data_IF_107000276445
#
_entry.id   IF_107000276445
#
_cell.length_a   1.000
_cell.length_b   1.000
_cell.length_c   1.000
_cell.angle_alpha   90.00
_cell.angle_beta   90.00
_cell.angle_gamma   90.00
#
_symmetry.space_group_name_H-M   'P 1'
#
loop_
_entity.id
_entity.type
_entity.pdbx_description
1 polymer ?
#
# COMPACT_ATOMS: atom_id res chain seq x y z
N UNK A 1 8.76 37.66 -36.23
CA UNK A 1 8.25 35.70 -35.96
C UNK A 1 7.35 35.47 -35.06
N UNK A 2 6.12 34.92 -35.35
CA UNK A 2 5.10 34.66 -34.27
C UNK A 2 5.65 33.74 -33.45
N UNK A 3 4.98 34.09 -32.05
CA UNK A 3 5.51 33.53 -31.01
C UNK A 3 4.47 32.06 -30.72
N UNK A 4 4.59 31.22 -30.83
CA UNK A 4 4.11 29.99 -31.00
C UNK A 4 4.14 28.87 -29.29
N UNK A 5 2.93 28.84 -28.75
CA UNK A 5 3.29 28.10 -27.29
C UNK A 5 2.62 26.86 -27.78
N UNK A 6 3.55 25.75 -27.30
CA UNK A 6 3.38 24.16 -27.89
C UNK A 6 3.46 23.46 -26.49
N UNK A 7 2.38 22.61 -26.35
CA UNK A 7 2.45 21.52 -25.49
C UNK A 7 3.10 20.54 -25.18
N UNK A 8 4.24 20.01 -24.36
CA UNK A 8 4.71 18.79 -24.28
C UNK A 8 4.28 17.35 -24.54
N UNK A 9 4.29 16.82 -25.48
CA UNK A 9 4.10 15.25 -25.53
C UNK A 9 4.56 14.63 -24.98
N UNK A 10 3.94 12.97 -24.09
CA UNK A 10 4.73 11.81 -23.57
C UNK A 10 4.58 10.71 -24.52
N UNK A 11 5.23 10.20 -23.98
CA UNK A 11 5.38 8.27 -24.56
C UNK A 11 4.87 7.81 -23.40
N UNK A 12 3.52 7.04 -23.27
CA UNK A 12 3.29 6.65 -21.77
C UNK A 12 4.12 4.76 -21.86
N UNK A 13 4.77 4.22 -22.71
CA UNK A 13 5.62 2.95 -22.80
C UNK A 13 6.70 3.53 -22.08
N UNK A 14 7.44 4.90 -22.78
CA UNK A 14 8.88 5.62 -22.36
C UNK A 14 8.49 6.00 -20.58
N UNK A 15 7.53 6.56 -20.15
CA UNK A 15 7.25 6.96 -19.09
C UNK A 15 6.85 5.79 -18.01
N UNK A 16 6.22 4.50 -18.30
CA UNK A 16 6.08 3.35 -17.55
C UNK A 16 7.56 2.31 -17.35
N UNK A 17 8.01 2.64 -18.17
CA UNK A 17 9.80 2.03 -18.44
C UNK A 17 11.33 2.65 -17.83
N UNK A 18 10.89 3.84 -17.61
CA UNK A 18 11.61 5.11 -16.41
C UNK A 18 11.14 4.78 -15.24
N UNK A 19 9.87 4.59 -14.86
CA UNK A 19 9.48 4.87 -13.53
C UNK A 19 9.64 3.06 -13.24
N UNK A 20 9.61 1.86 -13.93
CA UNK A 20 9.91 0.45 -13.15
C UNK A 20 11.46 0.09 -13.57
N UNK A 21 12.11 1.32 -13.91
CA UNK A 21 13.69 0.76 -14.48
C UNK A 21 14.65 1.53 -13.38
N UNK A 22 14.05 3.10 -13.22
CA UNK A 22 15.07 4.43 -13.55
C UNK A 22 14.53 5.04 -11.92
N UNK A 23 13.82 4.91 -11.44
CA UNK A 23 13.09 5.77 -10.05
C UNK A 23 13.62 4.48 -9.11
N UNK A 24 13.76 3.54 -9.24
CA UNK A 24 13.69 3.05 -7.91
C UNK A 24 14.63 2.00 -8.33
N UNK A 25 15.96 2.04 -7.45
CA UNK A 25 17.69 1.55 -7.07
C UNK A 25 17.06 -0.03 -6.17
N UNK A 26 15.85 0.13 -5.47
CA UNK A 26 15.41 -1.01 -4.55
C UNK A 26 14.36 -1.87 -5.19
N UNK A 27 13.91 -2.82 -5.66
CA UNK A 27 12.70 -3.36 -6.11
C UNK A 27 11.98 -3.80 -5.26
N UNK A 28 11.88 -4.01 -3.66
CA UNK A 28 11.34 -4.32 -2.58
C UNK A 28 10.38 -2.73 -2.67
N UNK A 29 10.43 -1.61 -2.86
CA UNK A 29 9.54 -0.69 -3.11
C UNK A 29 8.58 -0.95 -3.69
N UNK A 30 8.23 -1.99 -3.95
CA UNK A 30 6.90 -1.89 -5.10
C UNK A 30 5.60 -2.62 -3.97
N UNK A 31 6.15 -3.48 -2.74
CA UNK A 31 5.13 -3.84 -1.65
C UNK A 31 5.10 -2.73 -0.89
N UNK A 32 6.21 -1.44 -0.80
CA UNK A 32 5.47 -0.39 0.14
C UNK A 32 4.64 0.55 -0.68
N UNK A 33 4.37 0.94 -1.56
CA UNK A 33 4.00 1.48 -2.44
C UNK A 33 2.39 0.64 -2.27
N UNK A 34 2.40 -0.35 -2.37
CA UNK A 34 0.94 -0.65 -3.00
C UNK A 34 0.28 -1.11 -1.44
N UNK A 35 1.04 -1.41 -0.14
CA UNK A 35 0.66 -1.56 0.99
C UNK A 35 0.00 -0.53 1.36
N UNK A 36 0.94 1.33 1.13
CA UNK A 36 0.69 2.49 1.61
C UNK A 36 -0.24 3.13 0.35
N UNK A 37 -0.62 2.55 -0.49
CA UNK A 37 -1.78 2.50 -1.29
C UNK A 37 -3.32 1.80 -0.78
N UNK A 38 -2.92 1.11 -0.16
CA UNK A 38 -4.07 0.39 0.84
C UNK A 38 -4.88 0.87 1.77
N UNK A 39 -3.31 1.23 2.61
CA UNK A 39 -3.72 2.19 3.97
C UNK A 39 -4.49 3.31 3.49
N UNK A 40 -3.91 4.00 2.47
CA UNK A 40 -4.35 5.35 1.92
C UNK A 40 -6.21 4.90 1.41
N UNK A 41 -6.43 4.05 0.91
CA UNK A 41 -8.02 3.59 0.83
C UNK A 41 -8.42 3.26 1.81
N UNK A 42 -8.15 2.81 2.95
CA UNK A 42 -8.95 2.75 4.01
C UNK A 42 -8.83 4.21 4.61
N UNK A 43 -8.15 4.59 4.77
CA UNK A 43 -8.29 6.14 5.69
C UNK A 43 -9.05 6.94 4.81
N UNK A 44 -9.37 6.94 3.59
CA UNK A 44 -10.39 7.85 3.04
C UNK A 44 -11.64 7.41 2.98
N UNK A 45 -11.95 6.17 3.59
CA UNK A 45 -13.27 5.34 3.79
C UNK A 45 -13.35 5.94 5.13
N UNK A 46 -12.71 5.96 6.30
CA UNK A 46 -12.98 6.82 7.28
C UNK A 46 -12.99 7.60 7.65
N UNK A 47 -12.86 8.77 6.39
CA UNK A 47 -13.03 10.17 6.61
C UNK A 47 -14.72 10.04 5.80
N UNK A 48 -14.79 9.46 4.31
CA UNK A 48 -15.92 9.25 4.11
C UNK A 48 -17.31 9.22 5.06
N UNK A 49 -16.80 8.02 5.97
CA UNK A 49 -17.64 7.39 6.47
C UNK A 49 -18.15 8.23 8.20
N UNK A 50 -17.53 9.43 8.18
CA UNK A 50 -17.67 10.41 9.19
C UNK A 50 -19.26 11.11 9.12
N UNK A 51 -19.51 11.19 7.81
CA UNK A 51 -20.45 11.99 7.07
C UNK A 51 -21.52 10.32 6.80
N UNK A 52 -21.05 9.32 6.30
CA UNK A 52 -22.04 8.34 5.88
C UNK A 52 -21.85 6.72 6.66
N UNK A 53 -22.13 6.75 8.07
CA UNK A 53 -21.50 5.54 8.39
C UNK A 53 -21.74 4.36 8.01
N UNK A 54 -22.28 4.00 7.37
CA UNK A 54 -23.62 2.82 6.75
C UNK A 54 -22.36 2.11 6.04
N UNK A 55 -21.40 3.01 4.98
CA UNK A 55 -20.31 3.04 4.02
C UNK A 55 -19.07 1.64 5.22
N UNK A 56 -19.39 1.61 6.66
CA UNK A 56 -18.37 0.98 7.22
C UNK A 56 -19.12 -0.67 7.90
N UNK A 57 -20.24 -0.62 7.92
CA UNK A 57 -21.40 -1.48 8.51
C UNK A 57 -20.77 -3.22 8.11
N UNK A 58 -20.53 -2.86 6.72
CA UNK A 58 -19.98 -4.63 5.83
C UNK A 58 -19.19 -5.20 6.81
N UNK A 59 -17.79 -4.48 6.72
CA UNK A 59 -16.96 -4.83 7.57
C UNK A 59 -15.91 -3.61 8.39
N UNK A 60 -16.35 -3.17 9.93
CA UNK A 60 -15.82 -2.39 10.42
C UNK A 60 -14.29 -2.32 10.78
N UNK A 61 -13.96 -3.20 10.56
CA UNK A 61 -12.49 -3.68 11.38
C UNK A 61 -11.79 -3.01 9.66
N UNK A 62 -10.96 -2.07 9.59
CA UNK A 62 -10.34 -2.11 8.19
C UNK A 62 -9.00 -2.44 8.29
N UNK A 63 -8.53 -3.04 7.11
CA UNK A 63 -6.95 -4.06 7.75
C UNK A 63 -6.35 -3.73 5.67
N UNK A 64 -5.07 -4.17 5.61
CA UNK A 64 -4.69 -4.86 4.64
C UNK A 64 -4.30 -5.91 4.53
N UNK A 65 -4.13 -6.92 3.93
CA UNK A 65 -3.87 -8.41 3.46
C UNK A 65 -2.73 -8.55 2.70
N UNK A 66 -1.96 -9.48 3.00
CA UNK A 66 -0.82 -9.96 1.93
C UNK A 66 -0.43 -10.92 1.92
N UNK A 67 -1.10 -11.67 0.58
CA UNK A 67 -0.70 -13.04 0.40
C UNK A 67 0.20 -13.21 -0.95
N UNK A 68 0.64 -14.28 -1.15
CA UNK A 68 1.17 -15.33 -2.23
C UNK A 68 0.70 -16.48 -2.69
N UNK A 69 1.18 -16.80 -3.78
CA UNK A 69 0.27 -18.18 -4.30
C UNK A 69 1.65 -18.52 -5.05
N UNK A 70 2.39 -19.64 -4.78
CA UNK A 70 4.10 -20.13 -5.14
C UNK A 70 3.27 -20.85 -6.81
N UNK A 71 2.11 -21.52 -6.77
CA UNK A 71 1.59 -22.44 -8.08
C UNK A 71 1.53 -21.28 -9.14
N UNK A 72 0.54 -20.32 -8.52
CA UNK A 72 -0.21 -19.05 -10.08
C UNK A 72 1.25 -18.51 -9.83
N UNK A 73 2.21 -18.39 -9.07
CA UNK A 73 3.58 -16.95 -9.03
C UNK A 73 2.83 -15.60 -9.02
N UNK A 74 2.05 -15.42 -8.03
CA UNK A 74 1.05 -14.39 -7.88
C UNK A 74 1.86 -13.85 -6.24
N UNK A 75 1.26 -12.47 -6.15
CA UNK A 75 1.68 -11.74 -5.02
C UNK A 75 0.48 -10.56 -5.05
N UNK A 76 -0.65 -10.91 -3.72
CA UNK A 76 -1.94 -10.14 -3.98
C UNK A 76 -1.83 -9.21 -2.42
N UNK A 77 -2.30 -7.90 -2.50
CA UNK A 77 -2.20 -6.94 -1.96
C UNK A 77 -3.38 -6.29 -1.54
N UNK A 78 -4.58 -6.87 -0.75
CA UNK A 78 -5.93 -6.46 -0.34
C UNK A 78 -6.32 -5.43 0.47
N UNK A 79 -7.15 -4.28 0.55
CA UNK A 79 -7.74 -3.58 1.24
C UNK A 79 -9.33 -3.81 1.77
N UNK A 80 -9.69 -3.61 2.83
CA UNK A 80 -11.20 -3.82 2.74
C UNK A 80 -11.83 -2.35 2.93
N UNK A 81 -10.83 -1.15 2.24
CA UNK A 81 -11.48 0.35 2.23
C UNK A 81 -12.11 0.55 1.43
N UNK A 82 -11.47 2.50 1.18
CA UNK A 82 -12.80 2.88 0.16
C UNK A 82 -13.36 1.89 -1.05
N UNK A 83 -12.36 1.41 -2.25
CA UNK A 83 -12.01 0.77 -3.12
C UNK A 83 -12.39 1.70 -4.28
N UNK A 84 -12.81 1.11 -5.66
CA UNK A 84 -12.96 1.91 -6.65
C UNK A 84 -14.16 1.85 -7.28
N UNK A 85 -15.17 2.63 -8.18
CA UNK A 85 -15.77 2.46 -9.33
C UNK A 85 -15.12 2.13 -10.59
N UNK A 86 -15.59 1.90 -11.63
CA UNK A 86 -15.03 1.86 -12.64
C UNK A 86 -14.97 2.86 -13.67
N UNK A 87 -15.24 3.91 -13.31
CA UNK A 87 -14.49 5.03 -13.84
C UNK A 87 -13.36 6.11 -12.84
N UNK A 88 -13.52 5.00 -11.35
CA UNK A 88 -12.15 5.72 -11.05
C UNK A 88 -11.21 4.99 -11.21
N UNK A 89 -11.64 3.68 -11.05
CA UNK A 89 -10.56 3.04 -11.81
C UNK A 89 -10.47 3.27 -13.32
N UNK A 90 -10.58 2.98 -14.39
CA UNK A 90 -10.18 4.42 -15.46
C UNK A 90 -9.48 5.23 -15.47
N UNK A 91 -9.69 6.43 -14.65
CA UNK A 91 -9.19 7.91 -14.02
C UNK A 91 -7.85 7.37 -13.40
N UNK A 92 -7.91 6.33 -12.24
CA UNK A 92 -7.03 6.41 -11.06
C UNK A 92 -5.85 5.64 -12.02
N UNK A 93 -6.04 4.44 -12.40
CA UNK A 93 -5.19 3.28 -13.06
C UNK A 93 -4.92 3.87 -14.48
N UNK A 94 -5.54 4.48 -15.40
CA UNK A 94 -5.62 4.64 -16.46
C UNK A 94 -4.54 6.04 -16.71
N UNK A 95 -3.82 6.95 -16.00
CA UNK A 95 -3.68 7.85 -15.84
C UNK A 95 -1.98 7.73 -15.05
N UNK A 96 -1.54 7.89 -15.68
CA UNK A 96 0.00 7.86 -15.16
C UNK A 96 0.10 9.15 -14.31
N UNK A 97 0.91 9.39 -13.19
CA UNK A 97 1.25 10.77 -12.16
C UNK A 97 -0.28 11.26 -11.99
N UNK A 98 -1.44 10.61 -11.92
CA UNK A 98 -2.73 11.22 -11.34
C UNK A 98 -2.70 10.81 -9.95
N UNK A 99 -3.10 11.48 -8.97
CA UNK A 99 -3.49 10.48 -7.82
C UNK A 99 -4.44 10.67 -6.54
N UNK A 100 -5.80 10.05 -6.95
CA UNK A 100 -6.90 10.21 -6.22
C UNK A 100 -6.72 10.59 -4.60
N UNK A 101 -5.80 10.44 -4.12
CA UNK A 101 -5.26 10.69 -2.67
C UNK A 101 -4.63 12.24 -2.85
N UNK A 102 -3.76 12.66 -3.49
CA UNK A 102 -3.70 14.17 -3.67
C UNK A 102 -5.51 15.16 -3.86
N UNK A 103 -6.22 14.42 -5.10
CA UNK A 103 -7.17 14.81 -4.95
C UNK A 103 -8.26 14.95 -4.00
N UNK A 104 -7.96 14.11 -3.39
CA UNK A 104 -9.08 13.68 -2.17
C UNK A 104 -8.52 14.58 -0.97
N UNK A 105 -7.03 14.77 -1.13
CA UNK A 105 -6.59 15.89 0.08
C UNK A 105 -6.97 17.20 -0.03
N UNK A 106 -6.82 17.52 -1.46
CA UNK A 106 -7.10 19.06 -1.97
C UNK A 106 -8.61 19.33 -1.91
N UNK A 107 -9.43 18.07 -1.55
CA UNK A 107 -11.08 18.58 -1.40
C UNK A 107 -11.60 18.47 0.32
N UNK A 108 -10.21 18.24 1.35
CA UNK A 108 -10.17 18.44 2.87
C UNK A 108 -10.07 20.11 3.11
N UNK A 109 -11.02 20.15 3.86
CA UNK A 109 -11.02 21.72 4.45
C UNK A 109 -10.64 21.60 6.01
N UNK A 110 -9.36 23.26 6.25
CA UNK A 110 -9.49 23.18 7.78
C UNK A 110 -8.33 22.29 8.31
N UNK A 111 -8.55 21.51 9.60
CA UNK A 111 -8.32 21.11 10.36
C UNK A 111 -8.10 19.67 9.84
N UNK A 112 -9.32 19.19 9.24
CA UNK A 112 -9.09 17.42 8.95
C UNK A 112 -7.57 17.26 7.73
N UNK A 113 -7.41 18.50 6.99
CA UNK A 113 -6.16 18.21 6.41
C UNK A 113 -4.96 18.62 6.96
N UNK A 114 -4.95 18.56 8.06
CA UNK A 114 -3.74 18.36 8.99
C UNK A 114 -3.41 17.03 9.90
N UNK A 115 -5.08 16.14 9.84
CA UNK A 115 -4.59 14.81 10.50
C UNK A 115 -5.21 13.97 9.24
N UNK A 116 -4.88 14.33 7.88
CA UNK A 116 -4.74 13.02 7.06
C UNK A 116 -3.62 12.93 6.54
N UNK A 117 -2.99 11.69 7.34
CA UNK A 117 -1.53 11.24 7.39
C UNK A 117 -1.34 10.57 5.69
N UNK A 118 -1.78 10.85 4.66
CA UNK A 118 -2.05 9.91 3.54
C UNK A 118 -1.01 10.27 2.93
N UNK A 119 -0.46 9.26 1.94
CA UNK A 119 0.68 8.96 1.40
C UNK A 119 0.94 8.88 0.33
N UNK A 120 0.50 8.53 -0.67
CA UNK A 120 0.23 7.88 -1.66
C UNK A 120 0.12 9.48 -2.88
N UNK A 121 0.81 10.76 -2.56
CA UNK A 121 0.40 12.09 -3.10
C UNK A 121 1.26 12.16 -4.69
N UNK A 122 2.03 11.09 -5.18
CA UNK A 122 2.60 11.48 -6.48
C UNK A 122 1.59 10.53 -7.94
N UNK A 123 1.28 9.61 -7.39
CA UNK A 123 0.30 8.66 -8.19
C UNK A 123 0.93 7.87 -9.47
N UNK A 124 2.45 7.58 -8.97
CA UNK A 124 2.94 6.81 -9.77
C UNK A 124 3.56 5.35 -8.76
N UNK A 125 3.53 5.41 -7.69
CA UNK A 125 3.81 4.01 -6.66
C UNK A 125 2.69 2.85 -6.97
N UNK A 126 1.46 2.87 -7.52
CA UNK A 126 1.02 1.82 -8.24
C UNK A 126 1.55 1.05 -9.50
N UNK A 127 2.47 2.06 -9.78
CA UNK A 127 3.31 0.90 -11.24
C UNK A 127 4.44 0.32 -10.49
N UNK A 128 4.93 0.94 -10.05
CA UNK A 128 5.84 0.19 -9.10
C UNK A 128 5.79 -1.57 -9.22
N UNK A 129 4.56 -1.65 -9.36
CA UNK A 129 4.45 -3.07 -9.26
C UNK A 129 4.76 -4.40 -10.43
N UNK A 130 4.90 -3.47 -11.36
CA UNK A 130 5.65 -3.84 -12.50
C UNK A 130 7.50 -4.02 -12.60
N UNK A 131 8.06 -3.24 -11.44
CA UNK A 131 8.91 -3.46 -11.25
C UNK A 131 9.47 -5.23 -11.22
N UNK A 132 8.45 -6.16 -10.29
CA UNK A 132 8.74 -7.52 -10.70
C UNK A 132 7.50 -8.16 -11.11
N UNK A 133 6.65 -7.61 -11.69
CA UNK A 133 5.63 -7.92 -12.49
C UNK A 133 5.33 -8.14 -14.06
N UNK A 134 5.12 -8.82 -14.82
CA UNK A 134 4.76 -8.94 -16.12
C UNK A 134 3.47 -8.54 -16.19
N UNK A 135 2.33 -8.60 -15.34
CA UNK A 135 0.40 -8.34 -15.29
C UNK A 135 0.28 -7.70 -14.03
N UNK A 136 -0.53 -6.83 -14.01
CA UNK A 136 -1.18 -6.11 -12.89
C UNK A 136 -2.44 -6.59 -13.02
N UNK A 137 -3.18 -7.42 -11.83
CA UNK A 137 -4.42 -7.46 -12.42
C UNK A 137 -5.43 -6.27 -10.72
N UNK A 138 -6.10 -5.99 -11.18
CA UNK A 138 -7.19 -5.30 -10.01
C UNK A 138 -8.52 -5.24 -9.89
N UNK A 139 -8.86 -5.64 -8.96
CA UNK A 139 -10.57 -5.67 -8.45
C UNK A 139 -10.73 -5.07 -7.80
N UNK A 140 -11.60 -4.19 -7.77
CA UNK A 140 -12.33 -3.36 -6.78
C UNK A 140 -13.89 -3.16 -6.90
N UNK A 141 -14.27 -2.93 -5.69
CA UNK A 141 -15.93 -2.71 -5.43
C UNK A 141 -15.57 -1.02 -4.58
N UNK A 142 -16.05 0.10 -5.04
CA UNK A 142 -16.40 1.04 -4.25
C UNK A 142 -17.36 0.62 -3.38
N UNK A 143 -17.22 1.15 -2.08
CA UNK A 143 -18.19 1.69 -0.98
C UNK A 143 -19.23 1.70 -1.15
N UNK A 144 -20.51 1.18 -1.23
CA UNK A 144 -21.66 2.10 -1.31
C UNK A 144 -22.18 1.83 -2.68
N UNK A 145 -21.63 1.11 -3.23
CA UNK A 145 -21.89 0.30 -4.46
C UNK A 145 -22.28 -0.87 -4.08
N UNK A 146 -23.70 -1.55 -5.48
CA UNK A 146 -23.88 -2.97 -4.90
C UNK A 146 -23.00 -4.03 -5.88
N UNK A 147 -22.55 -5.24 -5.20
CA UNK A 147 -22.04 -6.79 -5.68
C UNK A 147 -21.58 -6.78 -6.63
N UNK A 148 -23.02 -6.46 -7.83
CA UNK A 148 -22.66 -6.35 -9.36
C UNK A 148 -22.41 -5.57 -10.12
N UNK A 149 -21.56 -4.26 -9.43
CA UNK A 149 -20.95 -3.48 -9.67
C UNK A 149 -19.36 -2.81 -9.63
N UNK A 150 -18.89 -4.12 -9.49
CA UNK A 150 -17.23 -4.31 -9.14
C UNK A 150 -16.60 -4.04 -10.47
N UNK A 151 -15.15 -3.90 -10.51
CA UNK A 151 -14.49 -3.25 -11.68
C UNK A 151 -13.40 -4.20 -11.33
N UNK A 152 -13.27 -5.07 -12.80
CA UNK A 152 -11.54 -5.84 -12.56
C UNK A 152 -10.76 -4.44 -13.79
N UNK A 153 -9.76 -4.29 -13.38
CA UNK A 153 -8.69 -3.63 -13.95
C UNK A 153 -7.43 -4.90 -14.65
N UNK A 154 -7.00 -4.98 -15.60
CA UNK A 154 -6.02 -5.23 -16.38
C UNK A 154 -5.22 -4.44 -17.12
N UNK A 155 -3.54 -4.97 -16.92
CA UNK A 155 -2.63 -4.89 -18.06
C UNK A 155 -0.78 -5.43 -17.77
N UNK A 156 -0.35 -5.17 -18.55
CA UNK A 156 0.66 -6.20 -19.13
C UNK A 156 1.86 -4.74 -19.03
N UNK A 157 1.82 -3.69 -18.66
CA UNK A 157 2.46 -1.99 -18.77
C UNK A 157 3.03 -1.96 -19.85
N UNK A 158 2.39 -2.52 -21.08
CA UNK A 158 2.29 -2.07 -22.15
C UNK A 158 2.11 -0.82 -22.85
N UNK A 159 1.40 0.04 -21.87
CA UNK A 159 0.65 1.25 -22.44
C UNK A 159 -0.87 1.42 -22.59
N UNK A 160 -1.27 -0.12 -22.50
CA UNK A 160 -2.96 -0.28 -22.73
C UNK A 160 -3.03 -1.08 -21.68
N UNK A 161 -4.47 -1.26 -21.50
CA UNK A 161 -4.74 -1.75 -19.72
C UNK A 161 -6.78 -1.89 -20.84
N UNK A 162 -7.19 -3.26 -19.97
CA UNK A 162 -8.56 -3.95 -20.04
C UNK A 162 -9.55 -3.36 -18.65
N UNK A 163 -10.64 -2.88 -18.91
CA UNK A 163 -11.13 -2.99 -17.59
C UNK A 163 -12.91 -3.78 -18.15
N UNK A 164 -13.37 -4.60 -16.90
CA UNK A 164 -14.36 -5.17 -17.48
C UNK A 164 -15.63 -4.93 -15.99
N UNK A 165 -16.45 -4.71 -16.04
CA UNK A 165 -17.45 -5.28 -14.75
C UNK A 165 -17.46 -6.61 -14.34
N UNK A 166 -17.37 -7.08 -12.75
CA UNK A 166 -17.29 -8.07 -12.41
C UNK A 166 -18.69 -7.77 -11.06
N UNK A 167 -18.74 -8.96 -10.96
CA UNK A 167 -19.63 -9.12 -9.25
C UNK A 167 -18.49 -9.73 -8.18
N UNK A 168 -18.36 -8.82 -6.97
CA UNK A 168 -17.83 -8.28 -6.34
C UNK A 168 -18.20 -8.32 -5.05
N UNK A 169 -18.38 -9.09 -4.16
CA UNK A 169 -19.31 -8.90 -2.90
C UNK A 169 -19.01 -8.26 -1.67
N UNK A 170 -17.62 -8.21 -1.40
CA UNK A 170 -16.83 -7.29 -0.65
C UNK A 170 -16.25 -6.47 -1.25
N UNK A 171 -16.05 -5.08 -0.41
CA UNK A 171 -15.79 -3.87 -1.21
C UNK A 171 -14.14 -3.31 -0.41
N UNK A 172 -13.68 -1.86 -1.33
CA UNK A 172 -11.94 -2.27 -0.95
C UNK A 172 -11.64 -3.24 -2.45
N UNK A 173 -10.13 -2.92 -2.59
CA UNK A 173 -9.23 -3.37 -3.64
C UNK A 173 -8.57 -4.18 -3.40
N UNK A 174 -8.03 -5.35 -4.20
CA UNK A 174 -7.23 -6.47 -4.16
C UNK A 174 -6.67 -6.44 -5.63
N UNK A 175 -5.54 -6.43 -5.48
CA UNK A 175 -4.24 -6.06 -6.39
C UNK A 175 -3.31 -7.31 -6.46
N UNK A 176 -3.27 -7.88 -7.59
CA UNK A 176 -2.88 -9.31 -7.62
C UNK A 176 -1.80 -8.49 -8.84
N UNK A 177 -0.32 -9.06 -8.12
CA UNK A 177 0.98 -9.08 -9.03
C UNK A 177 1.49 -10.50 -9.82
N UNK A 178 0.95 -10.55 -11.04
CA UNK A 178 2.12 -11.87 -11.51
C UNK A 178 3.13 -11.74 -11.67
N UNK A 179 3.89 -12.45 -10.93
CA UNK A 179 5.70 -12.05 -11.16
C UNK A 179 6.28 -12.62 -12.23
N UNK A 180 7.18 -12.08 -13.08
CA UNK A 180 7.89 -12.03 -13.61
C UNK A 180 8.66 -13.13 -13.70
N UNK A 181 9.08 -14.10 -14.82
CA UNK A 181 10.24 -14.88 -14.19
C UNK A 181 11.66 -14.30 -13.61
N UNK A 182 12.20 -15.13 -12.50
CA UNK A 182 13.41 -14.36 -11.96
C UNK A 182 12.52 -13.86 -10.64
N UNK A 183 11.52 -13.57 -10.41
CA UNK A 183 11.37 -12.52 -9.45
C UNK A 183 10.77 -13.62 -7.89
N UNK A 184 10.83 -14.86 -8.00
CA UNK A 184 10.65 -15.71 -7.20
C UNK A 184 10.65 -15.61 -5.79
N UNK A 185 11.77 -15.52 -5.59
CA UNK A 185 12.39 -14.69 -3.76
C UNK A 185 11.13 -14.12 -3.12
N UNK A 186 10.37 -13.48 -3.60
CA UNK A 186 9.31 -12.73 -3.24
C UNK A 186 7.75 -13.70 -2.59
N UNK A 187 8.10 -15.00 -3.52
CA UNK A 187 7.06 -15.80 -3.35
C UNK A 187 7.40 -16.89 -1.65
N UNK A 188 7.60 -16.20 -1.00
CA UNK A 188 8.30 -16.12 -0.15
C UNK A 188 7.96 -15.84 1.60
N UNK A 189 6.81 -16.18 2.51
CA UNK A 189 6.06 -15.34 3.65
C UNK A 189 7.62 -14.49 4.72
N UNK A 190 8.71 -15.15 4.65
CA UNK A 190 9.79 -14.55 5.71
C UNK A 190 10.02 -12.92 4.54
N UNK A 191 10.00 -12.98 3.56
CA UNK A 191 11.08 -11.91 2.76
C UNK A 191 9.95 -11.52 2.28
N UNK A 192 8.39 -11.23 2.02
CA UNK A 192 7.50 -10.69 2.36
C UNK A 192 6.70 -9.97 3.94
N UNK A 193 7.51 -10.89 4.87
CA UNK A 193 7.27 -10.21 6.59
C UNK A 193 8.49 -9.41 6.25
N UNK A 194 9.54 -9.48 6.06
CA UNK A 194 10.86 -8.93 5.93
C UNK A 194 10.51 -7.38 5.87
N UNK A 195 10.09 -6.98 4.70
CA UNK A 195 9.84 -6.05 3.77
C UNK A 195 8.77 -5.44 4.43
N UNK A 196 7.62 -5.82 4.41
CA UNK A 196 6.48 -4.65 5.54
C UNK A 196 7.07 -4.91 6.82
N UNK A 197 8.25 -5.50 7.77
CA UNK A 197 8.49 -4.67 9.21
C UNK A 197 9.46 -3.65 8.57
N UNK A 198 10.55 -3.45 7.27
CA UNK A 198 11.43 -2.97 7.05
C UNK A 198 10.59 -1.53 6.83
N UNK A 199 9.58 -1.47 6.04
CA UNK A 199 9.00 -0.19 5.20
C UNK A 199 7.39 0.04 5.57
N UNK A 200 6.98 -0.61 6.52
CA UNK A 200 5.27 -0.56 6.79
C UNK A 200 5.04 -0.63 8.22
N UNK A 201 5.89 -0.77 8.86
CA UNK A 201 5.42 -1.15 10.49
C UNK A 201 4.94 -0.22 11.04
N UNK A 202 5.22 0.99 10.46
CA UNK A 202 4.13 2.10 11.38
C UNK A 202 2.68 2.80 10.97
N UNK A 203 2.92 1.85 9.74
CA UNK A 203 0.91 2.47 9.22
C UNK A 203 0.43 1.66 10.55
N UNK A 204 -0.57 2.01 10.83
CA UNK A 204 -1.92 2.24 11.66
C UNK A 204 -2.51 1.63 11.60
N UNK A 205 -2.70 0.87 10.26
CA UNK A 205 -3.34 -0.76 9.92
C UNK A 205 -3.28 -1.40 10.28
N UNK A 206 -3.45 -2.93 10.60
CA UNK A 206 -2.85 -3.84 10.69
C UNK A 206 -2.45 -4.36 9.39
N UNK A 207 -1.62 -5.01 9.25
CA UNK A 207 -1.30 -5.75 8.01
C UNK A 207 -1.28 -6.93 8.18
N UNK A 208 -2.13 -8.19 7.26
CA UNK A 208 -2.36 -9.16 7.85
C UNK A 208 -1.70 -9.93 6.89
N UNK A 209 -0.92 -11.60 7.44
CA UNK A 209 -0.39 -12.05 6.12
C UNK A 209 -1.07 -13.91 7.36
N UNK A 210 -1.28 -14.81 6.28
CA UNK A 210 -1.39 -16.11 6.72
C UNK A 210 -0.20 -16.64 7.26
N UNK A 211 -0.73 -17.03 8.47
CA UNK A 211 0.00 -17.67 9.77
C UNK A 211 0.88 -19.31 9.18
N UNK A 212 1.81 -19.23 9.60
CA UNK A 212 2.79 -20.72 8.91
C UNK A 212 3.44 -20.99 10.69
N UNK A 213 2.90 -22.27 10.09
CA UNK A 213 3.80 -23.35 11.88
C UNK A 213 3.70 -24.39 11.19
N UNK A 214 5.41 -24.56 12.03
CA UNK A 214 6.12 -25.62 11.66
C UNK A 214 4.85 -27.22 11.80
N UNK A 215 4.67 -27.91 11.14
CA UNK A 215 4.12 -28.75 11.05
C UNK A 215 5.66 -30.46 11.60
N UNK A 216 5.34 -30.73 12.66
CA UNK A 216 6.15 -31.80 13.29
C UNK A 216 5.95 -32.97 12.61
N UNK A 217 4.80 -33.24 11.98
CA UNK A 217 4.36 -34.51 11.57
C UNK A 217 4.89 -34.84 9.99
N UNK A 218 4.44 -33.87 9.34
CA UNK A 218 5.18 -33.30 7.71
C UNK A 218 6.00 -33.07 7.62
N UNK A 219 6.92 -32.81 8.88
CA UNK A 219 8.32 -32.22 8.65
C UNK A 219 8.55 -30.78 7.72
N UNK A 220 7.26 -29.71 7.95
CA UNK A 220 7.56 -29.03 7.16
C UNK A 220 6.89 -27.60 7.11
N UNK A 221 6.94 -26.48 6.80
CA UNK A 221 6.36 -25.42 7.83
C UNK A 221 4.68 -25.50 6.50
N UNK A 222 3.60 -25.28 7.03
CA UNK A 222 2.87 -25.24 6.73
C UNK A 222 1.64 -24.02 7.15
N UNK A 223 1.22 -24.02 5.97
CA UNK A 223 0.28 -22.73 6.07
C UNK A 223 -1.28 -22.68 6.13
N UNK A 224 -1.68 -22.47 7.29
CA UNK A 224 -3.11 -22.29 8.33
C UNK A 224 -3.88 -21.08 7.74
N UNK A 225 -5.37 -21.55 7.69
CA UNK A 225 -6.32 -20.62 7.19
C UNK A 225 -6.62 -19.90 8.41
N UNK A 226 -5.51 -19.05 9.23
CA UNK A 226 -5.37 -17.95 9.94
C UNK A 226 -4.83 -16.60 9.28
N UNK A 227 -5.33 -15.55 9.46
CA UNK A 227 -4.61 -14.38 9.52
C UNK A 227 -4.10 -13.45 10.50
N UNK A 228 -2.72 -13.47 10.73
CA UNK A 228 -2.19 -12.83 11.42
C UNK A 228 -1.24 -11.45 11.61
N UNK A 229 -1.30 -10.39 12.35
CA UNK A 229 -1.09 -9.17 12.11
C UNK A 229 0.92 -9.62 11.74
N UNK A 230 1.47 -8.90 11.13
CA UNK A 230 2.64 -8.53 10.63
C UNK A 230 3.35 -7.30 11.10
N UNK A 231 2.87 -6.22 11.26
CA UNK A 231 3.41 -5.19 11.66
C UNK A 231 2.74 -4.70 12.44
N UNK A 232 3.71 -3.69 13.56
CA UNK A 232 3.21 -3.55 14.96
C UNK A 232 2.09 -2.48 14.97
N UNK A 233 1.81 -1.71 13.62
CA UNK A 233 0.42 -0.94 14.03
C UNK A 233 0.65 -0.02 14.47
N UNK A 234 1.96 0.87 15.19
CA UNK A 234 2.12 2.01 15.72
C UNK A 234 3.30 2.92 15.55
N UNK A 235 3.54 3.67 14.99
CA UNK A 235 4.42 4.30 14.54
C UNK A 235 5.32 4.76 16.28
N UNK A 236 6.37 4.54 16.36
CA UNK A 236 6.91 5.04 17.27
C UNK A 236 7.15 6.15 17.95
N UNK A 237 7.56 7.26 16.92
CA UNK A 237 7.94 8.05 17.14
C UNK A 237 6.48 9.31 16.80
N UNK A 238 5.28 8.23 17.22
CA UNK A 238 3.87 9.40 17.24
C UNK A 238 3.80 9.05 18.82
N UNK A 239 4.46 8.17 19.68
CA UNK A 239 3.92 7.78 21.14
C UNK A 239 4.53 8.85 22.23
N UNK A 240 3.92 8.40 22.82
CA UNK A 240 4.61 9.46 23.97
C UNK A 240 5.98 8.52 24.62
N UNK A 241 6.87 9.98 24.90
CA UNK A 241 8.30 9.27 25.33
C UNK A 241 7.85 8.66 26.29
N UNK A 242 6.70 9.02 27.49
CA UNK A 242 6.53 8.21 29.03
C UNK A 242 6.19 6.67 28.34
N UNK A 243 5.59 6.41 27.37
CA UNK A 243 4.87 4.79 26.97
C UNK A 243 6.07 4.25 26.28
N UNK A 244 7.24 4.58 26.05
CA UNK A 244 8.42 3.87 24.96
C UNK A 244 9.20 3.70 26.26
N UNK A 245 9.58 2.25 26.12
CA UNK A 245 10.91 1.70 27.38
C UNK A 245 12.13 1.58 26.82
N UNK A 246 12.95 2.40 27.10
CA UNK A 246 14.46 1.76 26.30
C UNK A 246 14.55 0.82 25.84
N UNK A 247 14.26 -0.50 25.87
CA UNK A 247 14.74 -1.64 25.27
C UNK A 247 13.99 -1.80 23.78
N UNK A 248 12.55 -0.87 23.41
CA UNK A 248 11.78 -0.57 22.81
C UNK A 248 12.97 0.24 21.50
N UNK A 249 13.38 1.48 22.19
CA UNK A 249 14.32 1.99 21.03
C UNK A 249 15.05 1.55 20.90
N UNK A 250 16.20 0.69 21.51
CA UNK A 250 17.12 -0.13 21.28
C UNK A 250 16.77 -1.16 20.37
N UNK A 251 15.81 -1.71 20.49
CA UNK A 251 15.06 -3.01 19.15
C UNK A 251 14.68 -2.03 18.23
N UNK A 252 14.25 -0.50 18.14
CA UNK A 252 13.66 0.13 17.00
C UNK A 252 15.44 0.58 16.31
N UNK A 253 16.45 1.15 16.92
CA UNK A 253 17.68 1.09 16.48
C UNK A 253 17.86 0.08 15.70
N UNK A 254 18.38 -1.29 16.12
CA UNK A 254 18.77 -2.61 15.74
C UNK A 254 17.62 -2.90 14.65
N UNK A 255 16.64 -2.21 14.45
CA UNK A 255 15.66 -2.97 13.34
C UNK A 255 16.06 -1.97 12.13
N UNK A 256 16.23 -0.82 12.21
CA UNK A 256 16.34 -0.15 10.80
C UNK A 256 18.03 0.69 10.57
N UNK A 257 19.07 -0.10 11.30
CA UNK A 257 20.26 0.61 11.50
C UNK A 257 21.13 -1.27 10.96
N UNK A 258 20.13 -2.42 10.95
CA UNK A 258 20.48 -3.78 10.82
C UNK A 258 21.71 -3.56 11.94
N UNK A 259 22.53 -2.93 12.93
CA UNK A 259 23.36 -3.17 14.08
C UNK A 259 22.84 -4.14 15.39
N UNK A 260 23.82 -5.32 15.70
CA UNK A 260 23.49 -5.32 16.42
C UNK A 260 23.95 -5.30 18.14
N UNK A 261 24.43 -4.55 17.99
CA UNK A 261 24.74 -2.75 19.24
C UNK A 261 23.65 -2.30 19.27
N UNK A 262 23.59 -2.11 20.54
CA UNK A 262 22.76 -0.91 21.07
C UNK A 262 23.38 0.64 20.94
N UNK A 263 22.45 1.56 20.69
CA UNK A 263 22.58 3.33 20.06
C UNK A 263 23.61 3.15 21.10
N UNK A 264 24.65 4.31 20.95
CA UNK A 264 25.16 5.44 21.87
C UNK A 264 24.30 6.39 22.32
N UNK A 265 23.44 6.94 21.71
CA UNK A 265 22.65 7.84 22.53
C UNK A 265 21.27 8.13 21.46
N UNK A 266 20.51 8.11 21.66
CA UNK A 266 19.27 8.49 21.17
C UNK A 266 18.49 9.91 21.21
N UNK A 267 17.87 10.55 21.10
CA UNK A 267 16.68 11.67 20.95
C UNK A 267 15.12 11.15 20.85
N UNK A 268 13.97 11.70 21.32
CA UNK A 268 12.65 11.49 20.97
C UNK A 268 12.11 13.13 20.86
N UNK A 269 11.97 14.26 20.24
CA UNK A 269 11.60 14.99 20.26
C UNK A 269 10.18 15.44 19.51
N UNK A 270 9.51 16.23 19.90
CA UNK A 270 8.08 17.01 19.19
C UNK A 270 8.41 17.90 19.46
N UNK A 271 8.34 18.61 18.02
CA UNK A 271 8.07 20.21 18.01
C UNK A 271 6.94 20.72 17.33
N UNK A 272 6.29 21.45 17.95
CA UNK A 272 4.98 22.15 17.84
C UNK A 272 5.14 23.16 17.33
N UNK A 273 4.83 24.22 16.31
CA UNK A 273 4.75 25.59 16.04
C UNK A 273 4.39 25.82 14.52
N UNK A 274 5.14 26.60 13.56
CA UNK A 274 4.46 27.26 12.54
C UNK A 274 4.93 25.09 11.52
N UNK A 275 5.63 24.30 11.99
CA UNK A 275 5.82 23.83 11.59
C UNK A 275 6.11 22.50 12.51
N UNK A 276 4.97 21.51 12.65
CA UNK A 276 5.11 20.42 13.36
C UNK A 276 5.93 18.82 13.04
N UNK A 277 6.79 18.56 13.83
CA UNK A 277 7.49 17.68 13.70
C UNK A 277 8.16 16.95 14.89
N UNK A 278 7.95 15.07 14.62
CA UNK A 278 8.87 14.42 15.66
C UNK A 278 9.76 13.82 15.37
N UNK A 279 10.89 13.97 15.77
CA UNK A 279 11.94 13.11 15.26
C UNK A 279 12.75 12.26 16.45
N UNK A 280 12.85 10.92 16.01
CA UNK A 280 13.13 9.98 16.96
C UNK A 280 14.67 9.65 16.01
#
# INVERSE_FOLDING_TARGET
MDKQTLSFQAEVKQILHLVTHSLYSNKEIFLRELVSNASDACDKLRFEALNHPHLLEEAPNLEVRVAFDADAKTITIADNGIGLSAEEAVANLGTIAKSGTREFVAALEGDQKKDAQLIGQFGVGFYSGFIVADRISVESRRAGLPADEGVRWSSEGSGDFEVETIARPERGTSVTLHLRDGEEEYLASWKLRSIIGKYSDHISLPILMRKEEWDAEAGKQVTRDEWTPVNKAAAMWTRSKNDITPQQYEEFYKQLSYDTEAPLAYTHNRVEGRSEYTQL
#
